data_IF_087780454044
#
_entry.id   IF_087780454044
#
_cell.length_a   1.000
_cell.length_b   1.000
_cell.length_c   1.000
_cell.angle_alpha   90.00
_cell.angle_beta   90.00
_cell.angle_gamma   90.00
#
_symmetry.space_group_name_H-M   'P 1'
#
loop_
_entity.id
_entity.type
_entity.pdbx_description
1 polymer ?
#
# COMPACT_ATOMS: atom_id res chain seq x y z
N UNK A 1 -24.94 2.82 -32.95
CA UNK A 1 -24.17 2.53 -31.52
C UNK A 1 -22.75 3.20 -30.91
N UNK A 2 -23.10 3.80 -30.54
CA UNK A 2 -21.92 4.61 -29.45
C UNK A 2 -21.12 3.86 -29.08
N UNK A 3 -19.36 4.20 -29.75
CA UNK A 3 -18.03 3.28 -28.87
C UNK A 3 -18.52 3.44 -27.57
N UNK A 4 -18.51 3.98 -26.49
CA UNK A 4 -19.11 3.87 -25.35
C UNK A 4 -19.79 2.98 -24.47
N UNK A 5 -21.37 2.83 -25.55
CA UNK A 5 -21.53 1.94 -25.36
C UNK A 5 -21.24 0.27 -25.19
N UNK A 6 -20.64 0.52 -26.02
CA UNK A 6 -19.67 -1.30 -26.53
C UNK A 6 -19.04 -1.10 -25.01
N UNK A 7 -18.12 -0.66 -24.71
CA UNK A 7 -17.17 -0.36 -23.37
C UNK A 7 -18.04 -0.63 -21.83
N UNK A 8 -19.02 -0.41 -22.02
CA UNK A 8 -19.79 -0.62 -20.66
C UNK A 8 -20.42 -2.10 -20.83
N UNK A 9 -20.76 -2.85 -22.27
CA UNK A 9 -21.22 -3.92 -22.07
C UNK A 9 -20.68 -4.86 -21.24
N UNK A 10 -21.46 -6.18 -20.24
CA UNK A 10 -20.88 -7.11 -19.70
C UNK A 10 -20.05 -8.20 -20.06
N UNK A 11 -20.49 -8.10 -22.24
CA UNK A 11 -19.30 -8.81 -22.45
C UNK A 11 -18.16 -8.18 -23.14
N UNK A 12 -17.75 -7.02 -22.71
CA UNK A 12 -16.87 -6.36 -22.74
C UNK A 12 -16.11 -6.58 -21.66
N UNK A 13 -17.09 -6.23 -20.29
CA UNK A 13 -16.06 -6.41 -18.86
C UNK A 13 -15.34 -8.07 -18.72
N UNK A 14 -16.12 -8.72 -19.30
CA UNK A 14 -15.63 -10.41 -19.15
C UNK A 14 -14.74 -10.77 -20.15
N UNK A 15 -14.84 -9.80 -21.16
CA UNK A 15 -13.65 -10.35 -21.98
C UNK A 15 -12.47 -9.47 -21.88
N UNK A 16 -12.34 -8.34 -21.20
CA UNK A 16 -11.33 -7.88 -20.98
C UNK A 16 -10.61 -8.12 -19.29
N UNK A 17 -11.43 -9.14 -18.42
CA UNK A 17 -11.04 -9.69 -17.41
C UNK A 17 -10.31 -10.84 -17.90
N UNK A 18 -10.39 -11.64 -19.00
CA UNK A 18 -10.02 -12.69 -19.73
C UNK A 18 -8.56 -12.17 -20.42
N UNK A 19 -8.72 -10.93 -21.01
CA UNK A 19 -7.87 -10.56 -21.96
C UNK A 19 -6.57 -10.43 -20.82
N UNK A 20 -6.55 -9.47 -19.78
CA UNK A 20 -5.52 -9.35 -18.38
C UNK A 20 -5.70 -11.04 -17.78
N UNK A 21 -5.74 -11.72 -17.42
CA UNK A 21 -5.40 -12.98 -17.29
C UNK A 21 -4.56 -13.44 -18.50
N UNK A 22 -4.93 -13.50 -19.40
CA UNK A 22 -4.35 -14.29 -20.85
C UNK A 22 -3.23 -13.77 -21.01
N UNK A 23 -3.07 -12.56 -21.16
CA UNK A 23 -1.89 -11.92 -21.30
C UNK A 23 -1.09 -11.60 -20.02
N UNK A 24 -0.96 -11.46 -18.65
CA UNK A 24 -0.63 -11.64 -17.61
C UNK A 24 0.37 -13.09 -17.28
N UNK A 25 -0.43 -14.05 -18.09
CA UNK A 25 0.22 -15.63 -18.14
C UNK A 25 1.45 -15.19 -18.95
N UNK A 26 1.20 -14.15 -19.99
CA UNK A 26 2.71 -14.51 -21.27
C UNK A 26 3.72 -13.51 -20.53
N UNK A 27 3.28 -12.96 -20.09
CA UNK A 27 4.66 -11.92 -19.50
C UNK A 27 5.03 -12.64 -18.43
N UNK A 28 4.59 -13.54 -17.23
CA UNK A 28 4.95 -14.22 -16.60
C UNK A 28 6.00 -15.15 -17.03
N UNK A 29 5.10 -15.84 -18.02
CA UNK A 29 6.19 -16.54 -19.14
C UNK A 29 7.44 -16.32 -19.90
N UNK A 30 7.42 -15.00 -19.88
CA UNK A 30 8.59 -14.17 -20.69
C UNK A 30 9.77 -13.89 -19.40
N UNK A 31 8.88 -13.31 -18.61
CA UNK A 31 10.14 -12.96 -17.13
C UNK A 31 10.54 -14.57 -16.63
N UNK A 32 10.16 -15.57 -16.49
CA UNK A 32 10.47 -16.76 -16.00
C UNK A 32 11.77 -17.17 -16.93
N UNK A 33 11.21 -17.14 -17.61
CA UNK A 33 12.43 -17.57 -19.46
C UNK A 33 13.79 -16.40 -18.78
N UNK A 34 13.62 -15.65 -18.52
CA UNK A 34 14.76 -14.17 -18.31
C UNK A 34 15.66 -14.44 -17.11
N UNK A 35 14.53 -14.82 -16.24
CA UNK A 35 15.45 -15.04 -14.74
C UNK A 35 15.93 -16.20 -14.53
N UNK A 36 15.51 -17.40 -15.37
CA UNK A 36 16.01 -19.00 -15.63
C UNK A 36 17.07 -19.45 -16.50
N UNK A 37 17.45 -18.50 -17.72
CA UNK A 37 18.45 -18.21 -18.47
C UNK A 37 18.23 -19.26 -20.30
N UNK A 38 16.72 -19.70 -19.99
CA UNK A 38 16.53 -20.81 -21.18
C UNK A 38 16.84 -20.20 -22.66
N UNK A 39 17.58 -20.93 -23.43
CA UNK A 39 18.16 -20.82 -24.98
C UNK A 39 16.30 -19.90 -25.26
N UNK A 40 16.49 -18.92 -26.05
CA UNK A 40 15.44 -18.04 -26.52
C UNK A 40 14.39 -17.33 -25.43
N UNK A 41 15.27 -16.81 -24.22
CA UNK A 41 14.53 -15.77 -23.46
C UNK A 41 14.35 -14.83 -23.44
N UNK A 42 15.22 -13.93 -24.34
CA UNK A 42 14.72 -12.66 -25.43
C UNK A 42 13.69 -12.32 -25.88
N UNK A 43 13.39 -13.71 -26.72
CA UNK A 43 12.46 -13.63 -27.85
C UNK A 43 10.84 -13.83 -27.09
N UNK A 44 11.60 -14.32 -25.55
CA UNK A 44 10.09 -14.57 -25.25
C UNK A 44 9.58 -13.79 -24.34
N UNK A 45 10.48 -12.88 -24.01
CA UNK A 45 10.18 -11.69 -22.72
C UNK A 45 9.80 -10.49 -23.86
N UNK A 46 10.36 -10.34 -25.28
CA UNK A 46 9.93 -9.57 -26.02
C UNK A 46 9.02 -9.77 -26.47
N UNK A 47 7.55 -10.72 -26.93
CA UNK A 47 6.88 -11.56 -26.90
C UNK A 47 5.74 -10.96 -25.53
N UNK A 48 6.45 -10.99 -24.26
CA UNK A 48 5.47 -10.94 -23.58
C UNK A 48 5.29 -9.07 -23.04
N UNK A 49 6.91 -8.35 -23.28
CA UNK A 49 6.46 -7.14 -23.37
C UNK A 49 5.08 -6.48 -24.59
N UNK A 50 5.26 -6.87 -25.33
CA UNK A 50 4.59 -6.23 -26.70
C UNK A 50 2.62 -6.51 -26.17
N UNK A 51 2.52 -7.90 -25.65
CA UNK A 51 1.15 -8.42 -24.54
C UNK A 51 1.07 -7.42 -24.08
N UNK A 52 1.73 -7.21 -23.02
CA UNK A 52 1.69 -6.21 -21.87
C UNK A 52 1.34 -4.44 -22.51
N UNK A 53 1.93 -4.31 -23.52
CA UNK A 53 1.60 -3.06 -24.55
C UNK A 53 0.08 -3.00 -24.93
N UNK A 54 -0.08 -3.78 -25.20
CA UNK A 54 -1.21 -4.53 -25.97
C UNK A 54 -2.50 -3.94 -25.18
N UNK A 55 -2.08 -4.75 -24.01
CA UNK A 55 -3.26 -4.71 -22.96
C UNK A 55 -3.30 -3.39 -22.22
N UNK A 56 -2.03 -2.60 -22.03
CA UNK A 56 -2.03 -1.10 -21.79
C UNK A 56 -3.06 -0.27 -22.47
N UNK A 57 -3.02 -0.40 -23.99
CA UNK A 57 -3.84 0.59 -24.59
C UNK A 57 -5.25 0.43 -24.53
N UNK A 58 -5.73 -1.16 -24.65
CA UNK A 58 -6.59 -1.28 -24.25
C UNK A 58 -7.59 -0.88 -22.73
N UNK A 59 -6.94 -1.14 -21.72
CA UNK A 59 -7.32 -0.63 -20.61
C UNK A 59 -7.71 1.09 -20.09
N UNK A 60 -6.67 2.06 -20.80
CA UNK A 60 -6.90 3.36 -21.69
C UNK A 60 -8.65 4.16 -21.85
N UNK A 61 -9.31 2.60 -22.32
CA UNK A 61 -10.48 3.00 -22.64
C UNK A 61 -11.53 2.59 -21.66
N UNK A 62 -11.37 1.94 -20.51
CA UNK A 62 -12.09 1.55 -19.47
C UNK A 62 -12.37 2.40 -18.34
N UNK A 63 -13.87 2.78 -18.50
CA UNK A 63 -14.28 4.74 -17.98
C UNK A 63 -13.60 4.45 -16.44
N UNK A 64 -13.54 5.44 -15.30
CA UNK A 64 -12.97 5.41 -14.37
C UNK A 64 -14.02 4.45 -13.14
N UNK A 65 -13.61 4.05 -12.31
CA UNK A 65 -14.67 3.62 -11.26
C UNK A 65 -15.16 4.52 -10.65
N UNK A 66 -16.29 4.71 -10.63
CA UNK A 66 -17.15 5.55 -9.46
C UNK A 66 -17.91 5.09 -8.15
N UNK A 67 -17.36 5.25 -6.98
CA UNK A 67 -17.70 4.31 -5.86
C UNK A 67 -19.03 4.63 -5.97
N UNK A 68 -20.13 3.35 -5.37
CA UNK A 68 -21.33 3.73 -5.40
C UNK A 68 -21.83 4.66 -4.53
N UNK A 69 -22.86 5.74 -4.57
CA UNK A 69 -23.38 6.44 -3.39
C UNK A 69 -23.97 5.91 -2.67
N UNK A 70 -23.64 5.36 -1.52
CA UNK A 70 -24.32 5.02 -0.17
C UNK A 70 -24.86 5.96 0.36
N UNK A 71 -24.65 7.31 0.19
CA UNK A 71 -26.07 8.73 0.41
C UNK A 71 -27.34 8.35 0.21
N UNK A 72 -28.14 7.41 -0.47
CA UNK A 72 -28.95 7.10 -1.29
C UNK A 72 -29.56 5.65 -0.48
N UNK A 73 -28.78 5.13 0.50
CA UNK A 73 -29.44 4.19 1.55
C UNK A 73 -29.52 4.67 2.71
N UNK A 74 -28.27 5.48 2.88
CA UNK A 74 -28.29 5.77 4.80
C UNK A 74 -27.98 7.09 4.95
N UNK A 75 -28.99 8.34 4.83
CA UNK A 75 -29.14 9.34 4.83
C UNK A 75 -27.94 9.95 6.01
N UNK A 76 -27.57 9.40 6.91
CA UNK A 76 -26.68 9.78 7.87
C UNK A 76 -24.75 10.17 7.29
N UNK A 77 -24.56 9.63 6.27
CA UNK A 77 -23.59 9.61 5.41
C UNK A 77 -23.51 10.45 4.35
N UNK A 78 -24.42 11.48 4.11
CA UNK A 78 -24.86 12.52 3.41
C UNK A 78 -23.42 13.64 3.14
N UNK A 79 -23.14 13.64 4.41
CA UNK A 79 -21.92 14.85 4.59
C UNK A 79 -20.84 14.38 4.72
N UNK A 80 -20.38 13.19 4.14
CA UNK A 80 -19.21 12.91 3.69
C UNK A 80 -18.85 12.81 2.14
N UNK A 81 -19.69 13.28 1.63
CA UNK A 81 -19.86 13.10 0.12
C UNK A 81 -20.40 14.35 -0.93
N UNK A 82 -21.42 15.09 -0.05
CA UNK A 82 -22.17 16.10 -0.24
C UNK A 82 -21.67 17.37 0.53
N UNK A 83 -21.56 18.44 -0.09
CA UNK A 83 -21.59 19.85 0.25
C UNK A 83 -23.03 20.13 0.93
N UNK A 84 -23.12 21.01 1.79
CA UNK A 84 -24.25 21.84 2.60
C UNK A 84 -24.99 22.17 1.48
N UNK A 85 -24.93 23.08 0.67
CA UNK A 85 -25.77 23.53 -0.53
C UNK A 85 -26.37 22.19 -1.23
N UNK A 86 -25.68 20.97 -1.49
CA UNK A 86 -25.95 19.78 -2.50
C UNK A 86 -27.27 19.04 -1.07
N UNK A 87 -26.56 19.02 -0.06
CA UNK A 87 -27.63 18.35 1.20
C UNK A 87 -29.07 18.59 0.72
N UNK A 88 -29.25 20.53 0.53
CA UNK A 88 -30.06 21.25 0.70
C UNK A 88 -30.92 20.84 -0.84
N UNK A 89 -30.65 20.70 -1.61
CA UNK A 89 -30.95 21.14 -2.83
C UNK A 89 -31.43 18.83 -2.69
N UNK A 90 -30.84 18.30 -2.32
CA UNK A 90 -31.55 16.69 -2.16
C UNK A 90 -32.36 16.70 -0.92
N UNK A 91 -32.90 17.33 -0.07
CA UNK A 91 -33.54 17.55 0.49
C UNK A 91 -35.21 17.98 0.04
N UNK A 92 -34.50 19.00 -0.77
CA UNK A 92 -35.88 19.81 -1.67
C UNK A 92 -36.62 18.95 -3.02
N UNK A 93 -35.64 17.97 -3.02
CA UNK A 93 -35.69 17.32 -4.44
C UNK A 93 -36.59 16.12 -3.65
N UNK A 94 -36.61 15.66 -2.23
CA UNK A 94 -37.31 14.55 -1.79
C UNK A 94 -36.62 13.08 -1.36
N UNK A 95 -34.84 13.28 -2.45
CA UNK A 95 -34.21 12.37 -1.76
C UNK A 95 -33.86 11.70 -0.19
N UNK A 96 -34.10 12.89 0.50
CA UNK A 96 -33.88 12.77 2.18
C UNK A 96 -35.21 12.94 2.95
N UNK A 97 -35.46 12.02 3.86
CA UNK A 97 -36.38 12.80 4.28
C UNK A 97 -36.77 13.01 6.19
N UNK A 98 -37.33 14.27 6.52
CA UNK A 98 -37.24 15.29 7.56
C UNK A 98 -37.54 14.35 8.91
N UNK A 99 -36.71 14.05 10.06
CA UNK A 99 -37.16 14.04 11.30
C UNK A 99 -38.38 14.95 12.07
N UNK A 100 -39.38 14.13 11.85
CA UNK A 100 -40.46 15.53 12.51
C UNK A 100 -40.27 15.28 13.93
N UNK A 101 -40.10 15.84 15.02
CA UNK A 101 -39.91 16.03 16.43
C UNK A 101 -41.49 16.01 16.59
N UNK A 102 -42.09 15.74 17.48
CA UNK A 102 -43.16 15.42 18.18
C UNK A 102 -44.26 13.92 18.62
N UNK A 103 -43.54 13.03 19.76
CA UNK A 103 -44.67 12.40 20.28
C UNK A 103 -44.73 12.70 22.13
N UNK A 104 -45.77 13.17 21.96
CA UNK A 104 -46.56 13.47 23.46
C UNK A 104 -46.04 12.93 24.23
N UNK A 105 -45.96 13.31 25.76
CA UNK A 105 -45.94 12.36 26.65
C UNK A 105 -47.09 11.38 27.72
N UNK A 106 -46.34 10.19 27.77
CA UNK A 106 -47.28 9.46 27.99
C UNK A 106 -48.34 10.17 29.75
N UNK A 107 -47.56 10.95 30.48
CA UNK A 107 -48.26 11.49 31.40
C UNK A 107 -49.41 12.08 31.31
N UNK A 108 -49.86 13.10 30.22
CA UNK A 108 -51.05 13.95 30.13
C UNK A 108 -52.15 13.05 29.58
N UNK A 109 -52.36 11.90 29.03
CA UNK A 109 -52.88 11.06 28.70
C UNK A 109 -54.20 10.22 30.03
N UNK A 110 -52.80 10.29 31.30
CA UNK A 110 -53.44 8.96 32.45
C UNK A 110 -53.97 10.35 33.34
N UNK A 111 -53.70 11.35 33.53
CA UNK A 111 -54.23 12.83 34.89
C UNK A 111 -55.55 12.69 34.03
N UNK A 112 -55.57 13.17 32.56
CA UNK A 112 -57.13 13.25 31.91
C UNK A 112 -58.16 12.22 32.51
N UNK A 113 -57.89 11.14 32.53
CA UNK A 113 -58.42 9.52 32.88
C UNK A 113 -58.69 9.62 34.02
N UNK A 114 -58.12 10.33 35.09
CA UNK A 114 -58.03 10.17 36.52
C UNK A 114 -59.13 11.12 36.91
N UNK A 115 -59.65 12.32 36.60
CA UNK A 115 -60.41 13.28 36.54
C UNK A 115 -61.98 13.56 36.53
N UNK A 116 -62.08 11.92 35.60
CA UNK A 116 -63.42 12.16 35.32
C UNK A 116 -64.25 10.60 35.85
N UNK A 117 -63.52 9.95 36.60
CA UNK A 117 -65.06 9.09 37.09
C UNK A 117 -65.43 9.63 38.23
N UNK A 118 -66.51 10.15 38.09
CA UNK A 118 -67.30 10.51 39.10
C UNK A 118 -68.01 9.20 39.67
N UNK A 119 -67.47 8.55 40.93
CA UNK A 119 -68.31 7.51 41.73
C UNK A 119 -69.46 8.33 42.26
N UNK A 120 -70.70 7.49 41.80
CA UNK A 120 -71.94 7.45 42.55
C UNK A 120 -72.69 5.90 41.65
N UNK A 121 -72.99 5.19 42.60
CA UNK A 121 -73.77 3.94 42.35
C UNK A 121 -73.23 2.94 41.46
N UNK A 122 -72.25 2.21 42.03
CA UNK A 122 -71.89 0.74 41.99
C UNK A 122 -70.92 0.41 42.49
N UNK A 123 -71.15 0.31 43.89
CA UNK A 123 -70.20 -0.29 45.18
C UNK A 123 -70.47 -1.85 45.57
N UNK A 124 -71.65 -2.41 44.92
CA UNK A 124 -71.86 -3.65 45.29
C UNK A 124 -71.62 -4.44 43.83
N UNK A 125 -71.41 -3.85 42.94
CA UNK A 125 -70.73 -4.67 41.41
C UNK A 125 -69.66 -4.95 41.54
N UNK A 126 -69.30 -3.65 41.86
CA UNK A 126 -67.13 -3.25 41.87
C UNK A 126 -67.02 -3.91 42.88
N UNK A 127 -67.64 -4.22 44.07
CA UNK A 127 -66.89 -5.51 45.03
C UNK A 127 -66.77 -6.66 44.50
N UNK A 128 -68.19 -7.40 43.97
CA UNK A 128 -67.82 -8.46 43.52
C UNK A 128 -66.84 -8.66 41.98
N UNK A 129 -66.71 -7.72 41.32
CA UNK A 129 -65.73 -7.72 40.17
C UNK A 129 -64.76 -7.43 40.81
N UNK A 130 -64.48 -6.73 42.45
CA UNK A 130 -63.13 -6.63 42.66
C UNK A 130 -62.75 -7.90 43.44
N UNK A 131 -63.83 -8.69 43.94
CA UNK A 131 -63.14 -9.87 44.23
C UNK A 131 -63.23 -10.90 43.05
N UNK A 132 -63.67 -10.90 42.16
CA UNK A 132 -63.07 -12.11 40.60
C UNK A 132 -61.88 -11.60 40.13
N UNK A 133 -61.86 -10.09 40.32
CA UNK A 133 -60.62 -9.54 40.02
C UNK A 133 -59.38 -10.01 40.63
N UNK A 134 -59.24 -9.85 42.09
CA UNK A 134 -58.81 -10.36 43.10
C UNK A 134 -58.55 -12.32 42.88
N UNK A 135 -59.72 -12.92 42.20
CA UNK A 135 -59.30 -13.97 42.38
C UNK A 135 -58.37 -14.40 41.27
N UNK A 136 -58.69 -13.86 40.00
CA UNK A 136 -58.02 -14.05 39.07
C UNK A 136 -56.57 -13.18 38.87
N UNK A 137 -56.33 -12.36 39.62
CA UNK A 137 -54.88 -11.62 40.62
C UNK A 137 -54.15 -12.55 41.09
N UNK A 138 -55.32 -13.60 42.02
CA UNK A 138 -54.79 -14.63 42.70
C UNK A 138 -54.44 -16.01 41.78
N UNK A 139 -54.85 -15.95 40.42
CA UNK A 139 -54.25 -17.13 39.51
C UNK A 139 -53.73 -16.48 38.86
N UNK A 140 -53.09 -15.28 38.83
CA UNK A 140 -51.73 -14.66 38.03
C UNK A 140 -50.94 -14.89 38.96
N UNK A 141 -51.38 -14.69 40.43
CA UNK A 141 -50.24 -14.83 41.71
C UNK A 141 -49.29 -15.79 41.07
N UNK A 142 -50.14 -16.81 40.94
CA UNK A 142 -49.49 -18.33 41.03
C UNK A 142 -48.63 -18.33 39.65
N UNK A 143 -48.90 -18.00 38.44
CA UNK A 143 -47.94 -17.52 37.57
C UNK A 143 -46.60 -16.89 38.03
N UNK A 144 -46.35 -16.05 39.73
CA UNK A 144 -45.36 -15.66 39.57
C UNK A 144 -43.95 -17.00 39.79
N UNK A 145 -44.44 -17.94 40.00
CA UNK A 145 -43.60 -19.13 39.13
C UNK A 145 -42.97 -18.82 37.99
N UNK A 146 -44.16 -18.60 37.41
CA UNK A 146 -43.45 -18.17 35.08
C UNK A 146 -42.53 -17.44 35.41
N UNK A 147 -43.38 -16.22 35.98
CA UNK A 147 -42.48 -14.82 36.23
C UNK A 147 -41.00 -15.02 36.75
N UNK A 148 -41.01 -15.20 38.25
CA UNK A 148 -38.81 -16.18 38.36
C UNK A 148 -39.05 -16.76 37.50
N UNK A 149 -39.57 -17.91 37.02
CA UNK A 149 -38.56 -18.68 35.53
C UNK A 149 -38.43 -17.91 34.59
N UNK A 150 -38.71 -17.07 34.13
CA UNK A 150 -38.73 -15.95 33.18
C UNK A 150 -37.65 -15.34 33.72
N UNK A 151 -37.39 -14.87 34.87
CA UNK A 151 -36.77 -14.18 35.73
C UNK A 151 -34.95 -14.82 35.55
N UNK A 152 -35.21 -16.27 36.30
CA UNK A 152 -34.14 -17.12 36.46
C UNK A 152 -33.50 -17.10 34.79
N UNK A 153 -34.22 -17.69 33.90
CA UNK A 153 -33.75 -17.36 32.40
C UNK A 153 -33.02 -16.48 31.94
N UNK A 154 -33.90 -14.65 32.16
CA UNK A 154 -33.24 -13.81 31.97
C UNK A 154 -31.63 -14.03 32.32
N UNK A 155 -31.65 -14.39 34.64
CA UNK A 155 -30.75 -13.96 34.42
C UNK A 155 -29.16 -14.66 33.94
N UNK A 156 -29.81 -16.37 33.80
CA UNK A 156 -28.90 -17.08 33.20
C UNK A 156 -28.48 -16.46 31.49
N UNK A 157 -29.77 -15.75 30.77
CA UNK A 157 -28.75 -15.04 29.66
C UNK A 157 -28.02 -13.55 29.65
N UNK A 158 -28.48 -13.22 31.10
CA UNK A 158 -27.45 -12.29 30.92
C UNK A 158 -26.10 -12.63 31.58
N UNK A 159 -25.76 -13.44 32.40
CA UNK A 159 -24.77 -14.43 32.62
C UNK A 159 -23.96 -14.92 31.71
N UNK A 160 -24.27 -15.46 30.43
CA UNK A 160 -23.59 -15.46 29.48
C UNK A 160 -22.91 -14.62 28.60
N UNK A 161 -24.33 -13.58 28.39
CA UNK A 161 -23.64 -12.24 27.77
C UNK A 161 -22.75 -11.73 28.43
N UNK A 162 -22.26 -11.91 29.47
CA UNK A 162 -21.64 -11.23 30.15
C UNK A 162 -20.17 -11.94 30.08
N UNK A 163 -20.06 -13.47 29.86
CA UNK A 163 -19.19 -13.90 30.27
C UNK A 163 -18.52 -13.50 28.42
N UNK A 164 -19.43 -14.11 27.47
CA UNK A 164 -19.24 -13.66 26.24
C UNK A 164 -18.72 -12.05 26.02
N UNK A 165 -18.68 -11.19 26.43
CA UNK A 165 -18.19 -9.78 26.69
C UNK A 165 -17.31 -9.60 27.23
N UNK A 166 -16.75 -10.28 28.86
CA UNK A 166 -15.62 -10.71 29.18
C UNK A 166 -14.38 -10.68 28.07
N UNK A 167 -14.70 -12.08 27.28
CA UNK A 167 -14.20 -12.68 26.33
C UNK A 167 -13.70 -11.66 25.19
N UNK A 168 -15.18 -10.85 24.88
CA UNK A 168 -14.67 -10.05 23.50
C UNK A 168 -13.72 -8.36 24.07
N UNK A 169 -14.05 -8.61 25.80
CA UNK A 169 -12.96 -7.44 26.04
C UNK A 169 -11.38 -7.67 25.87
N UNK A 170 -11.31 -8.83 26.46
CA UNK A 170 -9.89 -9.20 26.17
C UNK A 170 -9.37 -9.49 25.38
N UNK A 171 -10.26 -9.87 24.25
CA UNK A 171 -9.72 -9.84 22.46
C UNK A 171 -9.06 -8.78 22.01
N UNK A 172 -10.00 -7.89 22.35
CA UNK A 172 -10.21 -6.20 22.02
C UNK A 172 -8.90 -5.89 22.86
N UNK A 173 -8.63 -5.60 23.60
CA UNK A 173 -7.02 -5.86 24.63
C UNK A 173 -6.21 -6.29 23.62
N UNK A 174 -5.89 -7.39 23.92
CA UNK A 174 -4.87 -7.93 23.09
C UNK A 174 -4.44 -7.83 21.72
N UNK A 175 -6.16 -7.57 20.82
CA UNK A 175 -5.53 -6.82 19.60
C UNK A 175 -5.07 -5.20 19.94
N UNK A 176 -4.78 -4.49 20.66
CA UNK A 176 -4.74 -3.06 20.60
C UNK A 176 -3.17 -3.47 21.13
N UNK A 177 -3.04 -4.31 21.84
CA UNK A 177 -1.25 -4.68 22.34
C UNK A 177 -0.25 -5.06 21.17
N UNK A 178 -1.30 -6.42 20.42
CA UNK A 178 -0.53 -6.75 18.93
C UNK A 178 -0.44 -5.55 17.67
N UNK A 179 -1.03 -4.62 17.75
CA UNK A 179 -1.47 -3.55 17.47
C UNK A 179 0.07 -2.54 17.20
N UNK A 180 0.20 -2.22 18.51
CA UNK A 180 1.02 -1.62 19.42
C UNK A 180 2.56 -2.37 18.81
N UNK A 181 2.61 -3.51 19.44
CA UNK A 181 3.75 -4.44 18.84
C UNK A 181 4.42 -3.91 17.64
N UNK A 182 3.20 -4.29 16.24
CA UNK A 182 3.94 -3.95 15.09
C UNK A 182 3.88 -2.47 14.63
N UNK A 183 2.88 -1.82 15.57
CA UNK A 183 3.50 -0.52 15.21
C UNK A 183 5.07 -0.35 15.74
N UNK A 184 5.34 -0.40 16.30
CA UNK A 184 7.00 -0.50 16.87
C UNK A 184 7.42 -1.24 16.07
N UNK A 185 7.59 -2.35 15.59
CA UNK A 185 8.57 -3.12 14.90
C UNK A 185 8.45 -2.67 13.13
N UNK A 186 7.11 -2.06 12.88
CA UNK A 186 7.30 -1.14 11.73
C UNK A 186 8.10 0.15 11.58
N UNK A 187 7.54 0.65 12.95
CA UNK A 187 8.93 1.56 13.40
C UNK A 187 10.40 1.80 12.91
N UNK A 188 11.02 0.71 13.38
CA UNK A 188 12.17 -0.22 13.63
C UNK A 188 12.72 0.20 11.95
N UNK A 189 11.36 -0.95 11.12
CA UNK A 189 11.21 -0.92 9.58
C UNK A 189 11.96 0.19 8.95
N UNK A 190 10.82 1.27 8.89
CA UNK A 190 11.10 2.80 8.71
C UNK A 190 12.34 3.64 8.63
N UNK A 191 12.48 3.20 10.26
CA UNK A 191 14.24 3.77 9.87
C UNK A 191 15.11 3.32 9.71
N UNK A 192 15.45 1.56 9.38
CA UNK A 192 16.48 0.98 8.86
C UNK A 192 16.27 0.92 7.44
N UNK A 193 14.97 1.56 6.10
CA UNK A 193 14.75 1.92 5.00
C UNK A 193 15.37 3.11 4.96
N UNK A 194 15.21 4.15 5.58
CA UNK A 194 15.73 5.65 6.15
C UNK A 194 17.42 5.78 5.75
N UNK A 195 18.10 4.77 6.31
CA UNK A 195 19.63 4.62 6.79
C UNK A 195 19.64 4.14 5.35
N UNK A 196 19.05 3.10 4.20
CA UNK A 196 19.15 2.26 3.40
C UNK A 196 18.96 3.17 2.17
N UNK A 197 18.76 3.82 2.02
CA UNK A 197 17.99 5.28 1.18
C UNK A 197 18.86 6.12 1.23
N UNK A 198 19.35 6.58 1.95
CA UNK A 198 20.79 7.38 2.44
C UNK A 198 21.72 6.63 1.99
N UNK A 199 22.21 5.58 2.12
CA UNK A 199 23.35 4.85 1.83
C UNK A 199 23.38 4.40 0.11
N UNK A 200 21.86 4.22 -0.52
CA UNK A 200 22.07 4.41 -1.96
C UNK A 200 22.40 5.49 -2.61
N UNK A 201 21.26 6.24 -1.84
CA UNK A 201 21.84 8.06 -2.28
C UNK A 201 23.07 8.15 -2.67
N UNK A 202 24.18 7.90 -1.85
CA UNK A 202 25.43 7.97 -1.80
C UNK A 202 26.46 7.13 -3.20
N UNK A 203 25.79 5.77 -2.80
CA UNK A 203 26.37 5.10 -3.71
C UNK A 203 25.75 5.57 -5.57
N UNK A 204 24.60 5.96 -5.78
CA UNK A 204 24.12 6.27 -7.02
C UNK A 204 25.33 7.69 -7.44
N UNK A 205 25.32 8.77 -6.27
CA UNK A 205 26.37 10.05 -6.56
C UNK A 205 27.65 9.53 -6.49
N UNK A 206 28.26 8.63 -5.78
CA UNK A 206 29.64 7.87 -6.11
C UNK A 206 29.78 7.50 -7.31
N UNK A 207 28.94 6.47 -8.11
CA UNK A 207 28.67 6.03 -9.24
C UNK A 207 28.91 7.01 -10.57
N UNK A 208 27.96 7.90 -10.29
CA UNK A 208 28.03 9.30 -11.23
C UNK A 208 28.87 10.25 -11.22
N UNK A 209 29.75 10.47 -10.13
CA UNK A 209 31.40 11.08 -9.76
C UNK A 209 32.79 10.26 -10.46
N UNK A 210 32.67 9.06 -10.57
CA UNK A 210 33.22 8.31 -10.98
C UNK A 210 32.92 8.32 -12.05
N UNK A 211 31.97 7.97 -13.14
CA UNK A 211 31.79 8.20 -14.20
C UNK A 211 32.18 9.56 -15.34
N UNK A 212 32.03 10.79 -14.75
CA UNK A 212 32.63 11.77 -14.75
C UNK A 212 33.77 11.54 -14.97
N UNK A 213 34.42 11.26 -14.20
CA UNK A 213 36.17 11.55 -14.23
C UNK A 213 36.69 10.15 -14.90
N UNK A 214 35.70 9.56 -15.06
CA UNK A 214 36.05 8.23 -16.10
C UNK A 214 35.84 8.98 -17.83
N UNK A 215 35.04 9.69 -18.09
CA UNK A 215 34.60 10.48 -19.08
C UNK A 215 35.45 11.89 -19.64
N UNK A 216 35.97 12.36 -18.61
CA UNK A 216 37.14 13.22 -19.15
C UNK A 216 38.86 12.54 -19.12
N UNK A 217 38.95 11.30 -18.47
CA UNK A 217 39.84 10.36 -18.60
C UNK A 217 40.29 10.03 -20.45
N UNK A 218 38.51 9.69 -20.46
CA UNK A 218 38.39 9.00 -22.13
C UNK A 218 38.66 10.36 -22.53
N UNK A 219 37.89 11.46 -22.91
CA UNK A 219 38.37 12.34 -23.64
C UNK A 219 40.20 12.58 -23.75
N UNK A 220 40.82 12.63 -22.71
CA UNK A 220 42.55 12.82 -22.77
C UNK A 220 42.92 11.98 -23.43
N UNK A 221 42.71 10.58 -23.09
CA UNK A 221 43.19 9.23 -23.93
C UNK A 221 42.58 9.24 -25.69
N UNK A 222 41.66 9.79 -25.74
CA UNK A 222 41.26 10.01 -27.21
C UNK A 222 42.15 11.26 -27.93
N UNK A 223 42.33 11.92 -27.46
CA UNK A 223 43.14 13.02 -27.87
C UNK A 223 44.60 13.10 -28.28
N UNK A 224 45.36 12.00 -27.09
CA UNK A 224 46.73 10.87 -27.07
C UNK A 224 46.71 10.43 -28.15
N UNK A 225 45.38 9.27 -27.97
CA UNK A 225 45.26 8.48 -29.26
C UNK A 225 45.82 9.33 -30.69
N UNK A 226 44.68 10.40 -31.25
CA UNK A 226 44.67 11.19 -32.52
C UNK A 226 46.34 12.00 -32.63
N UNK A 227 46.63 12.17 -31.41
CA UNK A 227 48.30 12.92 -31.54
C UNK A 227 49.16 12.12 -31.92
N UNK A 228 49.05 10.57 -31.25
CA UNK A 228 50.00 9.41 -31.82
C UNK A 228 49.46 8.96 -32.97
N UNK A 229 48.47 9.17 -34.04
CA UNK A 229 47.96 8.92 -35.30
C UNK A 229 48.94 9.71 -36.44
N UNK A 230 48.48 11.31 -35.91
CA UNK A 230 49.06 11.96 -36.13
C UNK A 230 50.84 12.05 -36.88
N UNK A 231 51.38 11.66 -35.38
CA UNK A 231 52.77 11.91 -35.31
C UNK A 231 53.46 10.12 -35.87
N UNK A 232 52.78 9.17 -36.53
CA UNK A 232 52.74 8.27 -36.63
C UNK A 232 52.68 8.58 -38.47
N UNK A 233 52.11 9.35 -38.45
CA UNK A 233 51.63 9.80 -40.48
C UNK A 233 53.22 10.54 -40.72
N UNK A 234 53.62 11.94 -40.21
CA UNK A 234 54.20 12.11 -40.22
C UNK A 234 55.53 11.91 -40.21
N UNK A 235 55.71 10.74 -39.41
CA UNK A 235 56.82 10.03 -39.51
C UNK A 235 57.17 8.71 -40.76
N UNK A 236 55.90 8.65 -41.26
CA UNK A 236 55.90 7.76 -42.07
C UNK A 236 55.85 8.90 -43.63
N UNK A 237 55.83 9.76 -43.50
CA UNK A 237 56.27 10.94 -44.38
C UNK A 237 57.83 11.48 -44.80
N UNK A 238 57.68 11.36 -43.24
CA UNK A 238 59.95 11.59 -43.73
C UNK A 238 60.50 9.87 -44.30
N UNK A 239 60.33 9.07 -43.70
CA UNK A 239 60.92 7.74 -43.94
C UNK A 239 60.80 7.49 -45.20
N UNK A 240 59.30 8.02 -45.69
CA UNK A 240 59.87 7.90 -47.52
C UNK A 240 60.28 9.25 -48.16
N UNK A 241 60.40 9.91 -47.73
CA UNK A 241 61.81 11.32 -47.69
C UNK A 241 62.91 11.32 -47.91
N UNK A 242 62.50 10.19 -46.61
CA UNK A 242 64.28 9.33 -46.71
C UNK A 242 65.13 8.40 -47.61
N UNK A 243 64.24 7.95 -48.06
CA UNK A 243 63.92 6.15 -48.83
C UNK A 243 64.68 7.59 -50.25
N UNK A 244 63.55 8.81 -50.25
CA UNK A 244 64.10 9.31 -51.74
C UNK A 244 64.93 10.15 -51.98
N UNK A 245 65.67 10.59 -50.76
CA UNK A 245 67.04 11.27 -50.60
C UNK A 245 68.37 10.15 -50.33
N UNK A 246 68.12 8.74 -50.38
CA UNK A 246 69.09 7.76 -50.07
C UNK A 246 69.01 7.52 -51.80
N UNK A 247 67.91 6.89 -52.28
CA UNK A 247 68.07 6.40 -53.62
C UNK A 247 68.00 7.94 -54.77
N UNK A 248 68.05 8.58 -54.46
CA UNK A 248 68.86 10.11 -54.99
C UNK A 248 70.06 10.43 -55.04
N UNK A 249 71.04 10.25 -53.41
CA UNK A 249 72.57 10.39 -53.11
C UNK A 249 72.91 9.12 -53.71
N UNK A 250 71.99 8.05 -53.46
CA UNK A 250 72.91 5.90 -54.44
C UNK A 250 73.17 6.56 -55.96
N UNK A 251 71.99 7.93 -56.73
CA UNK A 251 72.34 7.77 -58.03
C UNK A 251 73.32 8.81 -58.55
N UNK A 252 72.79 9.49 -57.50
CA UNK A 252 74.21 10.68 -58.11
C UNK A 252 75.96 9.69 -57.46
N UNK A 253 75.85 9.32 -56.84
CA UNK A 253 77.26 8.51 -56.85
C UNK A 253 77.83 7.77 -57.40
N UNK A 254 76.50 7.09 -58.15
CA UNK A 254 76.90 6.41 -59.32
C UNK A 254 77.09 6.91 -60.75
N UNK A 255 76.85 8.57 -61.07
CA UNK A 255 76.93 9.00 -62.00
C UNK A 255 78.32 9.91 -61.70
N UNK A 256 79.08 9.72 -60.92
CA UNK A 256 80.11 10.42 -60.85
C UNK A 256 81.71 9.24 -60.88
N UNK A 257 82.68 9.51 -62.17
CA UNK A 257 82.90 9.23 -62.79
C UNK A 257 84.28 10.13 -63.00
N UNK A 258 85.84 9.50 -62.68
CA UNK A 258 87.51 10.11 -62.82
C UNK A 258 87.69 10.94 -62.33
N UNK A 259 88.34 10.66 -61.40
CA UNK A 259 89.92 11.44 -60.31
C UNK A 259 90.16 10.51 -58.82
N UNK A 260 91.35 11.12 -58.28
CA UNK A 260 91.53 10.52 -57.01
C UNK A 260 90.91 11.12 -56.25
N UNK A 261 90.16 12.34 -56.23
CA UNK A 261 88.77 12.39 -55.05
C UNK A 261 87.82 12.19 -55.12
N UNK A 262 87.54 11.55 -56.37
CA UNK A 262 86.20 11.37 -56.80
C UNK A 262 86.06 9.48 -55.90
N UNK A 263 87.06 8.92 -55.46
CA UNK A 263 86.69 7.98 -54.80
C UNK A 263 86.11 8.03 -53.29
N UNK A 264 87.43 9.14 -52.70
CA UNK A 264 87.00 9.94 -51.66
C UNK A 264 85.16 10.56 -50.85
N UNK A 265 85.12 11.41 -52.47
CA UNK A 265 83.47 12.07 -52.09
C UNK A 265 82.35 10.48 -51.75
N UNK A 266 82.81 9.38 -52.88
CA UNK A 266 81.94 8.39 -53.05
C UNK A 266 81.67 7.47 -52.13
N UNK A 267 83.21 7.70 -51.03
CA UNK A 267 82.93 6.60 -49.78
C UNK A 267 82.60 7.41 -49.16
N UNK A 268 82.45 9.31 -48.71
CA UNK A 268 81.55 9.63 -48.23
C UNK A 268 80.53 10.05 -48.34
N UNK A 269 80.10 9.86 -49.57
CA UNK A 269 78.01 9.29 -49.88
C UNK A 269 77.96 7.91 -49.31
N UNK A 270 78.37 7.13 -49.43
CA UNK A 270 78.20 5.62 -49.02
C UNK A 270 77.97 5.88 -47.49
N UNK A 271 78.73 6.39 -47.01
CA UNK A 271 78.45 6.21 -45.47
C UNK A 271 77.52 7.40 -45.01
N UNK A 272 77.20 8.37 -45.70
CA UNK A 272 75.91 8.94 -45.58
C UNK A 272 74.82 8.23 -45.63
N UNK A 273 74.68 7.87 -46.70
CA UNK A 273 73.48 6.64 -47.39
C UNK A 273 73.33 5.70 -46.01
N UNK A 274 74.47 5.03 -45.51
CA UNK A 274 74.69 4.05 -44.24
C UNK A 274 73.83 4.68 -43.15
N UNK A 275 74.56 5.81 -42.84
CA UNK A 275 73.79 6.66 -42.04
C UNK A 275 72.50 7.02 -41.62
N UNK A 276 71.94 7.41 -42.96
CA UNK A 276 70.33 7.45 -43.71
C UNK A 276 69.50 6.00 -43.27
N UNK A 277 70.20 5.22 -43.95
CA UNK A 277 68.99 4.15 -43.53
C UNK A 277 69.21 3.20 -42.53
N UNK A 278 70.14 3.25 -41.37
CA UNK A 278 70.21 3.19 -40.12
C UNK A 278 69.12 4.14 -39.45
N UNK A 279 69.12 5.05 -39.78
CA UNK A 279 67.87 6.14 -38.92
C UNK A 279 66.76 5.64 -39.46
N UNK A 280 66.16 5.34 -40.53
CA UNK A 280 65.16 4.71 -41.05
C UNK A 280 64.80 3.92 -41.04
N UNK A 281 65.62 3.13 -40.38
CA UNK A 281 65.45 1.61 -39.47
C UNK A 281 64.72 1.95 -38.19
N UNK A 282 65.47 2.78 -37.24
CA UNK A 282 65.24 3.37 -35.96
C UNK A 282 63.47 3.76 -36.21
N UNK A 283 63.27 5.37 -37.21
CA UNK A 283 62.07 5.81 -37.42
C UNK A 283 60.88 4.96 -37.11
N UNK A 284 61.63 3.59 -38.38
CA UNK A 284 60.34 2.35 -38.45
C UNK A 284 59.76 1.68 -37.52
N UNK A 285 61.13 1.17 -36.41
CA UNK A 285 60.68 1.08 -35.18
C UNK A 285 60.07 1.68 -34.05
N UNK A 286 60.04 3.00 -33.99
CA UNK A 286 59.44 3.90 -33.26
C UNK A 286 58.20 4.07 -33.76
N UNK A 287 57.83 3.85 -35.03
CA UNK A 287 56.61 4.37 -35.66
C UNK A 287 55.93 2.65 -35.42
N UNK A 288 56.00 1.62 -35.37
CA UNK A 288 55.34 0.35 -34.73
C UNK A 288 55.04 0.34 -33.42
N UNK A 289 56.46 0.84 -32.71
CA UNK A 289 55.98 0.69 -31.49
C UNK A 289 55.26 2.38 -31.13
N UNK A 290 54.68 3.03 -31.61
CA UNK A 290 53.78 3.82 -31.61
C UNK A 290 52.37 3.44 -32.08
N UNK A 291 52.17 3.03 -33.10
CA UNK A 291 51.12 1.89 -33.82
C UNK A 291 50.27 0.49 -32.73
N UNK A 292 51.10 -0.19 -31.83
CA UNK A 292 50.81 -0.97 -30.93
C UNK A 292 50.10 -0.12 -29.83
N UNK A 293 51.02 1.11 -29.05
CA UNK A 293 50.44 1.96 -28.78
C UNK A 293 48.90 2.82 -28.65
N UNK A 294 48.82 2.99 -30.05
CA UNK A 294 47.97 3.40 -30.41
C UNK A 294 46.19 2.32 -30.18
N UNK A 295 47.05 1.44 -31.07
CA UNK A 295 45.83 0.13 -30.74
C UNK A 295 45.30 0.26 -29.14
N UNK A 296 46.34 -0.11 -28.28
CA UNK A 296 46.56 -0.41 -26.90
C UNK A 296 45.82 0.11 -26.49
N UNK A 297 45.64 2.14 -26.55
CA UNK A 297 45.19 2.67 -26.20
C UNK A 297 43.07 3.25 -26.69
N UNK A 298 43.47 2.81 -27.81
CA UNK A 298 41.90 2.19 -28.89
C UNK A 298 41.53 1.31 -27.87
N UNK A 299 41.44 0.34 -27.26
CA UNK A 299 40.97 -0.68 -26.39
C UNK A 299 40.91 0.13 -25.23
N UNK A 300 41.70 0.53 -24.26
CA UNK A 300 41.59 1.09 -23.50
C UNK A 300 40.46 2.01 -23.50
N UNK A 301 40.23 3.12 -24.66
CA UNK A 301 39.04 3.46 -24.33
C UNK A 301 37.56 3.22 -24.44
N UNK A 302 37.71 1.79 -25.27
CA UNK A 302 36.58 1.31 -25.23
C UNK A 302 36.11 0.98 -24.10
N UNK A 303 37.09 0.57 -23.25
CA UNK A 303 37.12 -0.61 -22.01
C UNK A 303 36.17 0.45 -20.97
N UNK A 304 37.22 1.92 -21.09
CA UNK A 304 36.73 2.68 -20.52
C UNK A 304 34.95 3.26 -20.55
N UNK A 305 34.86 3.74 -21.75
CA UNK A 305 33.44 3.71 -22.27
C UNK A 305 32.59 2.97 -21.83
N UNK A 306 32.90 1.46 -21.86
CA UNK A 306 32.57 0.57 -21.21
C UNK A 306 31.84 0.45 -20.14
N UNK A 307 32.83 0.88 -19.29
CA UNK A 307 32.82 0.96 -17.39
C UNK A 307 31.66 2.35 -17.60
N UNK A 308 31.81 3.69 -18.10
CA UNK A 308 31.16 4.62 -17.76
C UNK A 308 30.13 4.28 -18.11
N UNK A 309 29.33 3.43 -19.31
CA UNK A 309 27.85 2.94 -19.65
C UNK A 309 27.12 2.15 -18.34
N UNK A 310 28.14 1.41 -17.63
CA UNK A 310 27.66 0.64 -16.76
C UNK A 310 27.71 1.01 -15.82
N UNK A 311 28.20 2.27 -14.96
CA UNK A 311 28.37 3.12 -14.01
C UNK A 311 27.20 3.94 -13.82
N UNK A 312 26.97 4.56 -15.21
CA UNK A 312 25.71 5.60 -15.39
C UNK A 312 24.39 4.62 -15.92
N UNK A 313 24.20 3.19 -15.90
CA UNK A 313 23.19 2.08 -15.67
C UNK A 313 22.91 2.22 -14.02
N UNK A 314 24.35 2.25 -13.16
CA UNK A 314 24.35 1.73 -12.57
C UNK A 314 23.50 2.70 -11.43
N UNK A 315 23.94 3.88 -11.14
CA UNK A 315 23.43 5.56 -11.15
C UNK A 315 22.31 5.38 -11.24
N UNK A 316 21.86 4.97 -12.77
CA UNK A 316 19.95 5.18 -12.77
C UNK A 316 19.25 4.17 -11.84
N UNK A 317 19.70 3.02 -12.25
CA UNK A 317 18.68 1.32 -11.17
C UNK A 317 18.70 1.88 -9.70
N UNK A 318 20.45 2.77 -8.88
CA UNK A 318 20.03 3.08 -7.33
C UNK A 318 19.46 4.27 -7.56
N UNK A 319 19.00 4.89 -8.34
CA UNK A 319 18.55 6.11 -8.28
C UNK A 319 17.11 5.73 -8.11
N UNK A 320 16.64 4.79 -9.04
CA UNK A 320 15.38 4.41 -8.55
C UNK A 320 14.56 3.33 -7.85
N UNK A 321 15.98 2.50 -7.08
CA UNK A 321 15.94 1.86 -5.80
C UNK A 321 15.47 2.64 -5.06
N UNK A 322 16.45 4.11 -5.22
CA UNK A 322 16.30 5.21 -3.46
C UNK A 322 14.90 5.63 -3.57
N UNK A 323 14.17 5.57 -4.71
CA UNK A 323 12.84 6.12 -4.73
C UNK A 323 11.56 5.67 -4.29
N UNK A 324 12.35 3.61 -4.53
CA UNK A 324 11.34 2.77 -4.00
C UNK A 324 10.96 2.66 -2.84
N UNK A 325 12.29 2.52 -2.21
CA UNK A 325 12.68 2.58 -0.39
C UNK A 325 11.90 3.72 0.23
N UNK A 326 12.40 5.09 -0.41
CA UNK A 326 11.39 6.26 0.35
C UNK A 326 9.78 6.09 0.03
N UNK A 327 9.32 5.87 -1.15
CA UNK A 327 7.50 5.32 -1.62
C UNK A 327 7.59 4.19 -0.30
N UNK A 328 8.12 3.07 -0.37
CA UNK A 328 7.90 2.57 0.75
C UNK A 328 7.57 2.75 2.23
N UNK A 329 9.24 3.57 2.58
CA UNK A 329 9.01 3.87 4.16
C UNK A 329 7.39 5.05 4.29
N UNK A 330 7.53 5.79 3.32
CA UNK A 330 5.99 6.43 3.21
C UNK A 330 4.47 5.62 3.58
N UNK A 331 5.02 4.37 2.52
CA UNK A 331 3.48 3.65 3.19
C UNK A 331 3.37 3.18 4.57
N UNK A 332 4.73 2.80 4.43
CA UNK A 332 4.94 2.05 6.30
C UNK A 332 4.48 3.40 7.33
N UNK A 333 4.95 4.68 7.05
CA UNK A 333 4.65 5.75 8.38
C UNK A 333 3.22 5.42 7.79
N UNK A 334 2.49 5.67 6.99
CA UNK A 334 1.28 5.45 6.78
C UNK A 334 0.29 4.70 7.45
N UNK A 335 0.93 3.08 7.55
CA UNK A 335 0.28 2.18 8.51
C UNK A 335 0.58 2.05 9.61
N UNK A 336 1.48 2.93 10.22
CA UNK A 336 2.06 3.13 11.58
C UNK A 336 0.44 3.96 12.09
N UNK A 337 0.31 5.39 10.89
CA UNK A 337 -0.41 5.89 11.09
C UNK A 337 -2.43 4.94 11.44
N UNK A 338 -2.01 4.28 10.95
CA UNK A 338 -3.43 3.85 10.79
C UNK A 338 -3.53 3.00 11.74
N UNK A 339 -2.48 1.82 12.17
CA UNK A 339 -2.64 0.91 13.42
C UNK A 339 -2.79 1.56 14.88
N UNK A 340 -1.79 2.63 14.73
CA UNK A 340 -2.15 3.73 15.99
C UNK A 340 -3.75 4.56 16.07
N UNK A 341 -4.55 4.74 15.16
CA UNK A 341 -5.53 4.84 15.23
C UNK A 341 -6.84 3.47 15.65
N UNK A 342 -6.42 2.62 14.99
CA UNK A 342 -6.97 1.51 15.00
C UNK A 342 -7.00 1.02 16.24
N UNK A 343 -5.62 0.99 17.31
CA UNK A 343 -5.42 0.81 18.29
C UNK A 343 -6.09 1.49 19.53
N UNK A 344 -6.00 2.95 19.42
CA UNK A 344 -7.13 3.99 20.21
C UNK A 344 -8.65 3.79 19.74
N UNK A 345 -8.96 3.04 19.03
CA UNK A 345 -10.20 2.37 18.80
C UNK A 345 -10.78 1.36 19.28
N UNK A 346 -9.73 0.36 19.44
CA UNK A 346 -10.42 -0.73 20.16
C UNK A 346 -9.82 -0.44 21.44
N UNK A 347 -9.30 0.42 22.19
CA UNK A 347 -9.70 0.51 23.44
C UNK A 347 -10.58 1.45 24.04
N UNK A 348 -11.05 2.10 23.14
CA UNK A 348 -12.31 2.92 23.25
C UNK A 348 -13.47 1.86 23.24
N UNK A 349 -13.48 1.25 22.44
CA UNK A 349 -14.42 0.25 22.38
C UNK A 349 -14.34 -0.69 23.17
N UNK A 350 -13.30 -1.61 23.94
CA UNK A 350 -12.91 -2.34 25.29
C UNK A 350 -13.39 -1.46 26.62
N UNK A 351 -12.93 0.11 26.38
CA UNK A 351 -13.73 0.98 27.55
C UNK A 351 -15.37 0.89 27.92
N UNK A 352 -16.10 0.92 26.85
CA UNK A 352 -17.31 1.06 26.26
C UNK A 352 -18.09 0.11 26.88
N UNK A 353 -17.61 -0.91 26.39
CA UNK A 353 -18.15 -2.63 26.51
C UNK A 353 -18.01 -2.70 28.10
N UNK A 354 -16.71 -2.38 28.64
CA UNK A 354 -16.80 -2.53 30.45
C UNK A 354 -17.41 -1.88 31.36
N UNK A 355 -17.63 -0.60 30.57
CA UNK A 355 -19.01 0.63 31.18
C UNK A 355 -20.53 -0.39 30.92
N UNK A 356 -20.91 -0.89 29.55
CA UNK A 356 -22.07 -1.91 29.77
C UNK A 356 -21.99 -3.29 30.93
N UNK A 357 -21.06 -3.69 30.85
CA UNK A 357 -21.05 -4.66 31.52
C UNK A 357 -21.47 -4.30 33.09
N UNK A 358 -20.96 -3.02 33.61
CA UNK A 358 -21.59 -2.54 34.67
C UNK A 358 -22.58 -2.60 35.11
N UNK A 359 -23.31 -1.84 33.60
CA UNK A 359 -24.71 -1.44 33.77
C UNK A 359 -25.43 -2.58 33.80
N UNK A 360 -24.74 -3.86 32.90
CA UNK A 360 -25.77 -5.23 33.00
C UNK A 360 -25.88 -5.88 34.38
N UNK A 361 -24.62 -5.37 34.98
CA UNK A 361 -24.43 -6.38 36.25
C UNK A 361 -25.30 -5.89 37.24
N UNK A 362 -25.33 -4.26 37.23
CA UNK A 362 -26.19 -3.35 38.15
C UNK A 362 -27.54 -3.86 37.88
N UNK A 363 -28.29 -3.47 36.82
CA UNK A 363 -29.51 -4.81 35.79
C UNK A 363 -29.42 -5.72 36.61
N UNK A 364 -29.00 -6.58 36.95
CA UNK A 364 -28.85 -8.20 37.23
C UNK A 364 -29.15 -7.94 39.13
N UNK A 365 -28.73 -7.38 39.46
CA UNK A 365 -28.76 -6.89 40.83
C UNK A 365 -30.12 -6.03 41.67
N UNK A 366 -30.67 -5.50 40.73
CA UNK A 366 -31.79 -4.84 40.32
C UNK A 366 -33.13 -5.83 40.32
N UNK A 367 -32.99 -6.70 39.37
CA UNK A 367 -33.47 -7.68 38.82
C UNK A 367 -33.87 -8.96 40.47
N UNK A 368 -32.84 -9.40 40.81
CA UNK A 368 -33.06 -10.07 42.12
C UNK A 368 -33.73 -9.33 42.92
N UNK A 369 -33.82 -8.06 43.24
CA UNK A 369 -34.15 -7.51 44.32
C UNK A 369 -35.26 -7.33 43.84
N UNK A 370 -35.70 -7.10 43.03
CA UNK A 370 -37.17 -7.20 42.42
C UNK A 370 -38.27 -8.28 42.82
N UNK A 371 -37.60 -9.64 42.29
CA UNK A 371 -38.13 -10.93 42.01
C UNK A 371 -38.26 -10.64 44.28
N UNK A 372 -36.97 -10.53 45.32
CA UNK A 372 -37.17 -11.10 46.45
C UNK A 372 -38.57 -10.09 47.15
N UNK A 373 -38.68 -8.78 46.76
CA UNK A 373 -40.06 -7.77 47.30
C UNK A 373 -41.12 -8.49 46.43
N UNK A 374 -41.80 -8.82 45.14
CA UNK A 374 -42.78 -9.44 44.67
C UNK A 374 -42.81 -11.16 45.52
N UNK A 375 -41.98 -11.48 45.55
CA UNK A 375 -42.51 -12.73 46.59
C UNK A 375 -42.69 -12.24 48.03
N UNK A 376 -42.13 -11.55 48.64
CA UNK A 376 -42.06 -11.05 49.77
C UNK A 376 -43.92 -10.37 49.81
N UNK A 377 -44.10 -9.50 49.16
CA UNK A 377 -45.80 -8.88 48.76
C UNK A 377 -46.25 -10.21 48.24
N UNK A 378 -46.07 -11.12 47.57
CA UNK A 378 -47.47 -12.47 47.12
C UNK A 378 -47.65 -12.82 48.94
N UNK A 379 -46.37 -13.84 49.42
CA UNK A 379 -46.70 -14.53 50.68
C UNK A 379 -47.65 -13.08 51.41
N UNK A 380 -47.31 -11.67 52.25
CA UNK A 380 -47.98 -10.87 52.49
C UNK A 380 -49.54 -10.65 51.72
N UNK A 381 -49.52 -10.47 50.45
CA UNK A 381 -51.00 -10.97 50.05
C UNK A 381 -52.03 -12.35 50.49
N UNK A 382 -51.22 -12.96 50.28
CA UNK A 382 -51.66 -14.38 50.33
C UNK A 382 -52.27 -14.61 52.20
N UNK A 383 -51.47 -14.13 53.14
CA UNK A 383 -51.51 -14.04 54.19
C UNK A 383 -52.99 -13.16 54.65
N UNK A 384 -53.25 -11.99 53.85
CA UNK A 384 -54.33 -10.82 53.75
C UNK A 384 -55.57 -11.66 53.48
N UNK A 385 -55.38 -12.18 52.10
CA UNK A 385 -56.59 -13.08 51.71
C UNK A 385 -56.62 -13.97 52.75
N UNK A 386 -55.80 -14.76 53.16
CA UNK A 386 -56.47 -15.85 54.33
C UNK A 386 -57.51 -15.61 55.40
N UNK A 387 -56.20 -13.94 55.92
CA UNK A 387 -57.08 -13.30 57.51
C UNK A 387 -58.92 -13.09 56.54
N UNK A 388 -58.65 -12.49 55.58
CA UNK A 388 -60.15 -11.92 55.56
C UNK A 388 -61.12 -13.26 54.95
N UNK A 389 -60.80 -14.01 54.15
CA UNK A 389 -61.54 -15.41 53.89
C UNK A 389 -62.19 -16.06 55.31
N UNK A 390 -61.01 -15.78 56.22
CA UNK A 390 -61.30 -16.92 57.66
C UNK A 390 -62.32 -15.15 58.51
N UNK A 391 -62.24 -13.96 58.22
CA UNK A 391 -63.71 -12.76 58.64
C UNK A 391 -64.57 -13.23 57.67
N UNK A 392 -64.74 -13.31 56.77
CA UNK A 392 -65.70 -13.64 55.60
C UNK A 392 -66.65 -15.04 56.04
N UNK A 393 -66.14 -15.88 56.32
CA UNK A 393 -66.34 -16.95 56.63
C UNK A 393 -66.78 -16.89 58.27
N UNK A 394 -66.15 -16.46 59.02
CA UNK A 394 -66.86 -16.29 60.55
C UNK A 394 -68.04 -15.38 60.44
N UNK A 395 -68.32 -14.11 59.54
CA UNK A 395 -69.29 -13.54 59.51
C UNK A 395 -70.59 -14.20 59.07
N UNK A 396 -70.05 -14.94 57.42
CA UNK A 396 -71.48 -15.93 57.11
C UNK A 396 -72.12 -17.01 57.85
N UNK A 397 -71.05 -17.50 59.31
CA UNK A 397 -71.63 -18.52 59.88
C UNK A 397 -72.55 -18.28 61.11
N UNK A 398 -72.52 -16.81 60.92
CA UNK A 398 -73.69 -15.68 61.84
C UNK A 398 -75.20 -15.07 61.61
N UNK A 399 -76.13 -15.96 60.28
CA UNK A 399 -76.92 -15.72 59.87
C UNK A 399 -77.53 -17.31 60.20
#
# INVERSE_FOLDING_TARGET
MNLFDLVKSKKYKVFMARLYGIGASVVIIGALFKITHIRGADVMLFVGLITESIIFFFSAFEPPYIDPDWSLVHPELAGLYHTEEEIEMMKQKGLIKEKKEEEASLTGELDKMLKEANIQTDVIASLGQGLNNLNTTLKELNNISEVAVKSTNLVNTIDHVNQNAQALSQSYKKTAEVLDKESELTQEHVTNLGGMTQNSGLASKAYGEIANKLNEESNIRSALNQNIHSASQSAANLVEKYNETAQTLKNAADAIDVGENASVFKEKLSEINTKLTSLNAAYELQMKAAHENASVTSTSIQTINELISKLMGSTEATGQFTQNLSALSKALESQINGSNLQTQKTEEVSQAYKELLDRINAAIAHTENYQKEAKNLAEKMADLTRIYGNMLSAMTIKV
#
